data_IF_574030996027
#
_entry.id   IF_574030996027
#
_cell.length_a   1.000
_cell.length_b   1.000
_cell.length_c   1.000
_cell.angle_alpha   90.00
_cell.angle_beta   90.00
_cell.angle_gamma   90.00
#
_symmetry.space_group_name_H-M   'P 1'
#
loop_
_entity.id
_entity.type
_entity.pdbx_description
1 polymer ?
#
# COMPACT_ATOMS: atom_id res chain seq x y z
N UNK A 1 -32.87 -1.69 -0.12
CA UNK A 1 -31.37 -1.89 -1.10
C UNK A 1 -30.34 -2.07 0.06
N UNK A 2 -29.58 -3.36 0.31
CA UNK A 2 -28.58 -4.27 0.86
C UNK A 2 -27.71 -3.57 0.89
N UNK A 3 -27.11 -2.89 2.08
CA UNK A 3 -26.18 -1.91 1.87
C UNK A 3 -24.54 -2.90 1.58
N UNK A 4 -23.86 -2.03 0.40
CA UNK A 4 -22.72 -3.23 -0.19
C UNK A 4 -21.88 -3.24 1.28
N UNK A 5 -21.14 -4.56 1.39
CA UNK A 5 -20.49 -5.51 2.23
C UNK A 5 -19.18 -5.22 1.97
N UNK A 6 -18.06 -4.91 2.74
CA UNK A 6 -16.67 -5.06 2.44
C UNK A 6 -15.97 -5.40 3.26
N UNK A 7 -15.19 -6.36 3.21
CA UNK A 7 -14.20 -6.82 3.93
C UNK A 7 -12.53 -6.47 3.16
N UNK A 8 -11.93 -5.68 4.64
CA UNK A 8 -10.74 -4.92 4.35
C UNK A 8 -9.72 -5.95 5.45
N UNK A 9 -8.66 -6.49 4.90
CA UNK A 9 -7.66 -6.95 5.27
C UNK A 9 -6.79 -5.90 5.94
N UNK A 10 -5.89 -5.81 7.19
CA UNK A 10 -4.78 -4.75 7.61
C UNK A 10 -5.71 -3.82 7.35
N UNK A 11 -6.99 -3.08 7.92
CA UNK A 11 -7.48 -2.47 7.91
C UNK A 11 -6.97 -1.23 8.93
N UNK A 12 -6.08 -1.75 10.16
CA UNK A 12 -5.45 -0.70 10.67
C UNK A 12 -4.12 0.13 10.15
N UNK A 13 -3.67 -0.58 9.06
CA UNK A 13 -2.64 -0.24 8.39
C UNK A 13 -2.93 1.35 7.61
N UNK A 14 -2.25 1.64 6.60
CA UNK A 14 -1.83 3.33 6.44
C UNK A 14 -2.96 2.83 5.20
N UNK A 15 -2.63 2.23 4.35
CA UNK A 15 -3.68 2.23 3.07
C UNK A 15 -5.23 1.45 3.76
N UNK A 16 -5.17 0.68 4.38
CA UNK A 16 -6.59 -0.24 4.77
C UNK A 16 -7.65 1.17 5.36
N UNK A 17 -6.58 2.06 6.33
CA UNK A 17 -7.25 3.21 7.08
C UNK A 17 -7.97 4.40 6.48
N UNK A 18 -7.16 4.66 5.26
CA UNK A 18 -7.71 5.41 4.30
C UNK A 18 -8.84 5.16 3.40
N UNK A 19 -8.52 3.68 2.88
CA UNK A 19 -9.93 2.50 2.57
C UNK A 19 -10.89 2.94 3.18
N UNK A 20 -11.03 2.11 4.26
CA UNK A 20 -12.31 2.46 5.40
C UNK A 20 -13.20 3.66 5.34
N UNK A 21 -12.26 4.74 5.72
CA UNK A 21 -12.90 5.78 6.02
C UNK A 21 -13.73 5.91 4.13
N UNK A 22 -12.82 5.72 2.66
CA UNK A 22 -13.19 5.98 1.90
C UNK A 22 -14.41 5.54 1.53
N UNK A 23 -14.70 3.87 1.74
CA UNK A 23 -15.51 2.90 1.86
C UNK A 23 -16.72 3.39 2.62
N UNK A 24 -16.66 3.99 3.75
CA UNK A 24 -17.57 4.41 4.93
C UNK A 24 -18.51 6.04 4.06
N UNK A 25 -17.62 6.49 3.24
CA UNK A 25 -17.86 7.73 2.58
C UNK A 25 -18.74 7.44 1.28
N UNK A 26 -18.37 6.29 0.71
CA UNK A 26 -19.35 5.51 -0.31
C UNK A 26 -21.18 5.02 -0.05
N UNK A 27 -21.04 4.65 1.74
CA UNK A 27 -22.22 4.34 1.98
C UNK A 27 -22.11 2.31 2.50
N UNK A 28 -20.89 1.76 2.68
CA UNK A 28 -20.16 0.58 2.52
C UNK A 28 -20.55 -0.10 3.97
N UNK A 29 -20.73 -1.30 4.16
CA UNK A 29 -21.33 -1.90 5.60
C UNK A 29 -19.36 -2.27 5.73
N UNK A 30 -18.39 -1.97 6.54
CA UNK A 30 -16.70 -2.29 6.60
C UNK A 30 -16.98 -3.11 7.39
N UNK A 31 -16.19 -3.96 7.11
CA UNK A 31 -15.54 -5.32 8.08
C UNK A 31 -13.86 -5.33 7.85
N UNK A 32 -13.61 -5.53 9.41
CA UNK A 32 -11.81 -5.37 8.94
C UNK A 32 -11.42 -6.37 10.37
N UNK A 33 -10.52 -7.18 9.49
CA UNK A 33 -9.90 -8.51 9.87
C UNK A 33 -8.42 -7.42 10.70
N UNK A 34 -8.21 -7.94 11.80
CA UNK A 34 -7.39 -7.56 12.74
C UNK A 34 -6.31 -8.35 13.51
N UNK A 35 -5.50 -7.91 14.05
CA UNK A 35 -5.17 -9.18 14.79
C UNK A 35 -4.76 -9.24 15.99
N UNK A 36 -4.68 -10.01 16.98
CA UNK A 36 -4.78 -9.49 18.32
C UNK A 36 -3.69 -8.55 18.68
N UNK A 37 -4.06 -7.38 19.62
CA UNK A 37 -3.35 -6.36 20.05
C UNK A 37 -2.94 -5.68 18.84
N UNK A 38 -3.41 -5.87 17.87
CA UNK A 38 -3.19 -4.57 16.72
C UNK A 38 -3.58 -3.30 16.92
N UNK A 39 -2.13 -1.80 16.38
CA UNK A 39 -2.74 -0.78 16.90
C UNK A 39 -3.83 -0.18 15.99
N UNK A 40 -4.45 0.30 16.15
CA UNK A 40 -6.03 1.36 16.07
C UNK A 40 -5.77 2.64 15.56
N UNK A 41 -4.88 3.50 16.53
CA UNK A 41 -4.85 4.35 15.86
C UNK A 41 -4.93 5.41 14.84
N UNK A 42 -4.85 4.95 13.56
CA UNK A 42 -5.24 4.94 12.55
C UNK A 42 -6.99 5.39 12.27
N UNK A 43 -7.35 4.25 12.80
CA UNK A 43 -9.31 4.17 12.59
C UNK A 43 -9.84 4.41 14.35
N UNK A 44 -9.47 5.38 14.56
CA UNK A 44 -9.95 5.92 15.98
C UNK A 44 -10.92 6.95 15.62
N UNK A 45 -10.90 7.92 14.96
CA UNK A 45 -11.53 8.51 14.39
C UNK A 45 -13.13 8.54 14.09
N UNK A 46 -13.24 6.97 13.56
CA UNK A 46 -14.24 5.86 12.63
C UNK A 46 -14.16 4.51 13.31
N UNK A 47 -13.92 4.39 14.32
CA UNK A 47 -14.08 3.04 14.74
C UNK A 47 -15.38 2.08 15.25
N UNK A 48 -16.15 3.44 15.85
CA UNK A 48 -17.26 2.73 15.99
C UNK A 48 -18.38 2.34 14.61
N UNK A 49 -17.76 2.82 13.59
CA UNK A 49 -18.34 2.68 11.94
C UNK A 49 -17.78 1.37 11.13
N UNK A 50 -17.23 0.81 11.70
CA UNK A 50 -16.66 -0.53 11.39
C UNK A 50 -16.81 -1.75 12.06
N UNK A 51 -16.78 -2.69 11.64
CA UNK A 51 -17.06 -3.81 12.33
C UNK A 51 -15.37 -4.78 12.48
N UNK A 52 -14.77 -4.80 13.78
CA UNK A 52 -13.37 -5.56 13.71
C UNK A 52 -13.75 -6.89 14.03
N UNK A 53 -12.92 -7.79 13.37
CA UNK A 53 -12.69 -9.29 13.72
C UNK A 53 -11.19 -9.95 13.27
N UNK A 54 -11.23 -10.03 15.25
CA UNK A 54 -9.83 -10.67 15.36
C UNK A 54 -9.96 -12.25 14.31
N UNK A 55 -8.20 -11.81 13.54
CA UNK A 55 -7.93 -13.62 13.09
C UNK A 55 -6.61 -13.53 12.49
N UNK A 56 -6.06 -14.82 12.85
CA UNK A 56 -5.11 -14.86 11.92
C UNK A 56 -4.96 -15.10 10.31
N UNK A 57 -4.90 -14.65 9.31
CA UNK A 57 -4.98 -15.17 8.41
C UNK A 57 -4.12 -15.95 7.54
N UNK A 58 -3.18 -16.47 8.52
CA UNK A 58 -2.63 -17.21 8.27
C UNK A 58 -2.80 -18.93 8.82
N UNK A 59 -4.18 -18.82 9.40
CA UNK A 59 -4.99 -20.18 9.84
C UNK A 59 -5.95 -20.22 8.81
N UNK A 60 -6.50 -21.13 8.21
CA UNK A 60 -8.07 -21.11 7.43
C UNK A 60 -9.06 -21.50 8.06
N UNK A 61 -8.80 -21.58 9.31
CA UNK A 61 -9.97 -22.04 10.05
C UNK A 61 -10.84 -20.38 10.86
N UNK A 62 -9.64 -19.66 10.83
CA UNK A 62 -9.52 -18.08 11.08
C UNK A 62 -10.00 -17.27 10.37
N UNK A 63 -9.74 -17.50 9.21
CA UNK A 63 -10.26 -16.65 8.02
C UNK A 63 -11.56 -17.42 7.40
N UNK A 64 -11.82 -18.80 7.25
CA UNK A 64 -13.49 -19.13 7.14
C UNK A 64 -14.42 -17.97 8.31
N UNK A 65 -13.82 -18.17 9.58
CA UNK A 65 -14.81 -17.16 10.45
C UNK A 65 -14.94 -15.78 10.29
N UNK A 66 -13.91 -15.08 9.60
CA UNK A 66 -14.04 -13.92 9.17
C UNK A 66 -15.00 -13.82 7.92
N UNK A 67 -14.93 -14.62 6.95
CA UNK A 67 -15.80 -14.59 5.93
C UNK A 67 -17.04 -15.05 6.17
N UNK A 68 -17.17 -16.03 6.87
CA UNK A 68 -18.69 -16.41 7.78
C UNK A 68 -19.81 -14.96 8.20
N UNK A 69 -19.07 -14.27 9.24
CA UNK A 69 -18.98 -12.92 9.71
C UNK A 69 -19.19 -12.48 8.60
N UNK A 70 -18.33 -11.30 7.70
CA UNK A 70 -18.71 -10.55 6.80
C UNK A 70 -19.76 -10.61 6.12
N UNK A 71 -19.50 -12.09 5.49
CA UNK A 71 -20.19 -12.20 4.39
C UNK A 71 -20.47 -11.02 3.35
N UNK A 72 -18.59 -10.84 2.93
CA UNK A 72 -18.52 -10.07 1.89
C UNK A 72 -19.29 -9.95 0.23
N UNK A 73 -19.63 -8.76 0.05
CA UNK A 73 -19.62 -8.54 -1.27
C UNK A 73 -18.19 -8.15 -2.61
N UNK A 74 -17.66 -7.65 -1.35
CA UNK A 74 -16.19 -6.72 -2.01
C UNK A 74 -14.91 -7.86 -0.92
N UNK A 75 -14.31 -8.08 -1.35
CA UNK A 75 -12.61 -8.05 -0.60
C UNK A 75 -11.34 -7.42 -1.30
N UNK A 76 -10.81 -6.80 -0.27
CA UNK A 76 -9.57 -5.77 -0.45
C UNK A 76 -8.21 -6.57 0.59
N UNK A 77 -7.60 -7.26 -0.28
CA UNK A 77 -6.33 -7.78 0.78
C UNK A 77 -5.04 -6.85 1.11
N UNK A 78 -5.34 -6.04 1.93
CA UNK A 78 -4.01 -5.24 2.16
C UNK A 78 -3.06 -5.75 3.03
N UNK A 79 -3.75 -6.64 3.94
CA UNK A 79 -3.02 -7.43 5.00
C UNK A 79 -1.65 -8.27 4.48
N UNK A 80 -0.23 -7.42 4.45
CA UNK A 80 1.01 -8.01 4.46
C UNK A 80 2.12 -7.63 4.42
N UNK A 81 3.07 -8.54 4.62
CA UNK A 81 4.34 -7.53 5.17
C UNK A 81 4.77 -6.62 3.88
N UNK A 82 5.00 -5.42 3.96
CA UNK A 82 5.04 -4.36 2.57
C UNK A 82 6.54 -3.64 3.14
N UNK A 83 7.73 -3.58 3.81
CA UNK A 83 8.43 -3.57 3.94
C UNK A 83 10.21 -3.84 3.39
N UNK A 84 10.24 -3.74 2.14
CA UNK A 84 11.14 -4.48 1.51
C UNK A 84 12.75 -4.99 1.67
N UNK A 85 13.22 -4.25 2.99
CA UNK A 85 14.68 -4.63 3.54
C UNK A 85 14.17 -5.76 4.95
N UNK A 86 12.45 -5.45 5.53
CA UNK A 86 12.66 -6.47 5.99
C UNK A 86 12.50 -8.18 5.77
N UNK A 87 12.09 -8.00 4.64
CA UNK A 87 12.19 -9.18 3.76
C UNK A 87 13.34 -10.01 3.31
N UNK A 88 14.63 -8.98 3.34
CA UNK A 88 15.70 -9.60 3.20
C UNK A 88 16.11 -10.35 4.52
N UNK A 89 15.77 -10.01 5.46
CA UNK A 89 15.88 -10.42 7.27
C UNK A 89 14.73 -12.02 7.58
N UNK A 90 13.98 -11.48 6.56
CA UNK A 90 13.37 -12.54 6.80
C UNK A 90 12.20 -13.12 5.87
N UNK A 91 12.94 -13.81 5.16
CA UNK A 91 12.03 -14.04 3.63
C UNK A 91 10.81 -15.32 3.66
N UNK A 92 10.94 -16.20 5.17
CA UNK A 92 10.19 -17.18 4.86
C UNK A 92 8.91 -16.57 5.35
N UNK A 93 8.66 -15.40 6.26
CA UNK A 93 8.14 -14.98 7.18
C UNK A 93 6.65 -13.68 6.18
N UNK A 94 7.86 -13.37 5.58
CA UNK A 94 7.32 -12.83 4.37
C UNK A 94 6.66 -13.23 3.29
N UNK A 95 6.76 -14.49 2.88
CA UNK A 95 5.93 -15.64 2.20
C UNK A 95 5.22 -16.05 3.12
N UNK A 96 5.00 -16.41 4.09
CA UNK A 96 3.88 -16.65 5.14
C UNK A 96 3.26 -15.51 5.22
N UNK A 97 3.15 -14.65 5.99
CA UNK A 97 2.48 -13.46 5.44
C UNK A 97 1.23 -13.03 4.10
N UNK A 98 2.71 -13.09 3.10
CA UNK A 98 1.64 -12.66 2.30
C UNK A 98 1.50 -13.37 1.31
N UNK A 99 1.39 -14.92 0.70
CA UNK A 99 1.37 -15.64 0.03
C UNK A 99 -0.06 -16.78 0.44
N UNK A 100 0.37 -17.28 1.88
CA UNK A 100 -0.31 -17.99 2.81
C UNK A 100 -1.62 -16.84 3.36
N UNK A 101 -1.86 -16.11 3.59
CA UNK A 101 -3.00 -15.43 3.92
C UNK A 101 -3.82 -15.50 2.79
N UNK A 102 -3.18 -15.05 1.44
CA UNK A 102 -4.08 -14.57 0.23
C UNK A 102 -4.46 -16.23 -0.04
N UNK A 103 -3.90 -17.30 -0.12
CA UNK A 103 -4.39 -18.56 -0.21
C UNK A 103 -5.34 -19.25 0.49
N UNK A 104 -5.29 -18.57 1.93
CA UNK A 104 -6.67 -19.05 2.61
C UNK A 104 -7.56 -18.48 2.05
N UNK A 105 -7.62 -16.89 1.95
CA UNK A 105 -8.51 -16.13 1.45
C UNK A 105 -9.83 -16.89 0.44
N UNK A 106 -8.68 -17.10 -0.63
CA UNK A 106 -9.09 -17.85 -1.76
C UNK A 106 -9.35 -19.33 -1.78
N UNK A 107 -9.18 -20.18 -0.75
CA UNK A 107 -9.72 -21.41 -0.36
C UNK A 107 -11.06 -21.09 0.29
N UNK A 108 -10.94 -20.46 1.64
CA UNK A 108 -12.36 -20.31 1.57
C UNK A 108 -13.20 -19.94 1.25
N UNK A 109 -12.87 -18.56 0.28
CA UNK A 109 -13.69 -18.33 -0.28
C UNK A 109 -14.58 -19.69 -0.88
N UNK A 110 -13.61 -20.31 -1.85
CA UNK A 110 -14.25 -21.69 -2.43
C UNK A 110 -14.94 -22.70 -1.58
N UNK A 111 -14.83 -23.00 -0.36
CA UNK A 111 -15.13 -23.91 0.33
C UNK A 111 -16.58 -22.77 0.72
N UNK A 112 -16.57 -21.87 1.16
CA UNK A 112 -18.14 -20.96 1.06
C UNK A 112 -18.82 -20.95 -0.11
N UNK A 113 -18.46 -21.22 -0.96
CA UNK A 113 -19.14 -20.56 -2.33
C UNK A 113 -19.21 -19.13 -2.47
N UNK A 114 -18.32 -18.23 -1.87
CA UNK A 114 -18.51 -17.01 -1.55
C UNK A 114 -18.49 -16.51 -3.41
N UNK A 115 -19.25 -15.32 -3.79
CA UNK A 115 -19.04 -14.50 -4.87
C UNK A 115 -18.48 -13.18 -5.07
N UNK A 116 -17.79 -13.28 -3.99
CA UNK A 116 -17.18 -11.55 -3.30
C UNK A 116 -16.54 -11.55 -4.67
N UNK A 117 -16.29 -9.95 -5.00
CA UNK A 117 -15.12 -9.82 -5.39
C UNK A 117 -14.33 -10.02 -5.09
N UNK A 118 -12.87 -10.14 -5.40
CA UNK A 118 -11.52 -9.90 -4.48
C UNK A 118 -10.33 -9.31 -5.61
N UNK A 119 -9.67 -7.99 -4.95
CA UNK A 119 -8.64 -7.29 -5.11
C UNK A 119 -7.56 -7.72 -4.72
N UNK A 120 -6.79 -8.48 -5.76
CA UNK A 120 -4.89 -8.61 -5.15
C UNK A 120 -4.52 -7.23 -5.25
N UNK A 121 -3.87 -6.87 -4.34
CA UNK A 121 -2.87 -5.86 -4.24
C UNK A 121 -1.66 -6.53 -4.19
N UNK A 122 -1.15 -5.89 -5.63
CA UNK A 122 0.30 -5.90 -5.92
C UNK A 122 0.73 -4.60 -5.88
N UNK A 123 1.98 -4.67 -6.33
CA UNK A 123 3.30 -4.08 -6.25
C UNK A 123 3.72 -3.79 -7.94
N UNK A 124 4.49 -2.68 -8.21
CA UNK A 124 5.58 -2.08 -9.23
C UNK A 124 7.11 -2.92 -8.70
N UNK A 125 7.27 -3.22 -7.69
CA UNK A 125 8.49 -4.04 -7.45
C UNK A 125 8.33 -5.41 -8.41
N UNK A 126 7.20 -5.65 -8.68
CA UNK A 126 7.20 -7.11 -8.91
C UNK A 126 7.72 -7.02 -10.64
N UNK A 127 8.06 -5.85 -11.40
CA UNK A 127 8.70 -5.83 -11.97
C UNK A 127 10.23 -6.02 -12.29
N UNK A 128 10.48 -5.15 -11.21
CA UNK A 128 11.98 -5.73 -10.50
C UNK A 128 13.14 -4.69 -11.78
N UNK A 129 13.97 -5.68 -12.26
CA UNK A 129 15.18 -5.02 -13.25
C UNK A 129 14.31 -4.71 -14.59
N UNK A 130 14.01 -3.20 -14.36
CA UNK A 130 13.57 -2.25 -16.05
C UNK A 130 14.59 -1.92 -16.59
N UNK A 131 14.56 -2.72 -17.80
CA UNK A 131 15.67 -1.63 -18.87
C UNK A 131 15.11 -0.38 -19.27
N UNK A 132 15.84 0.78 -19.44
CA UNK A 132 15.50 1.96 -20.27
C UNK A 132 14.74 1.85 -21.24
N UNK A 133 14.68 1.42 -21.97
CA UNK A 133 13.73 1.10 -23.14
C UNK A 133 12.52 0.27 -23.29
N UNK A 134 12.45 -0.49 -21.95
CA UNK A 134 10.80 -0.81 -21.33
C UNK A 134 10.48 0.20 -20.46
N UNK A 135 10.74 1.48 -20.40
CA UNK A 135 9.74 2.31 -19.47
C UNK A 135 9.24 3.49 -20.98
N UNK A 136 7.60 3.82 -20.42
CA UNK A 136 7.49 3.54 -19.09
C UNK A 136 6.71 2.28 -19.13
N UNK A 137 6.63 1.47 -17.55
CA UNK A 137 6.54 -0.05 -17.51
C UNK A 137 4.88 0.09 -17.30
N UNK A 138 4.42 -0.92 -18.12
CA UNK A 138 3.01 -1.14 -18.67
C UNK A 138 2.99 -2.65 -18.19
N UNK A 139 1.79 -2.89 -18.14
CA UNK A 139 1.24 -4.47 -17.18
C UNK A 139 1.62 -5.79 -18.09
N UNK A 140 2.49 -5.33 -19.48
CA UNK A 140 2.84 -6.10 -20.39
C UNK A 140 4.40 -6.43 -19.99
N UNK A 141 5.03 -5.44 -19.54
CA UNK A 141 6.33 -5.65 -19.19
C UNK A 141 6.71 -6.66 -18.37
N UNK A 142 7.65 -7.81 -19.04
CA UNK A 142 8.40 -8.73 -18.21
C UNK A 142 8.29 -8.82 -16.29
N UNK A 143 8.23 -9.62 -15.40
CA UNK A 143 8.40 -9.47 -14.08
C UNK A 143 9.90 -10.29 -13.79
N UNK A 144 10.80 -9.83 -12.90
CA UNK A 144 12.24 -9.84 -12.72
C UNK A 144 12.06 -9.39 -11.64
N UNK A 145 11.55 -9.92 -10.38
CA UNK A 145 11.41 -9.43 -9.00
C UNK A 145 12.92 -9.55 -8.55
N UNK A 146 13.38 -8.26 -7.85
CA UNK A 146 14.75 -8.01 -7.00
C UNK A 146 14.64 -8.62 -5.58
N UNK A 147 13.35 -8.77 -4.88
CA UNK A 147 13.60 -8.99 -3.64
C UNK A 147 13.10 -9.60 -3.38
N UNK A 148 12.79 -10.65 -2.10
CA UNK A 148 11.62 -11.69 -1.27
C UNK A 148 10.52 -11.22 -1.25
N UNK A 149 10.12 -9.89 -0.86
CA UNK A 149 9.17 -8.99 -0.84
C UNK A 149 8.48 -9.22 -2.68
N UNK A 150 9.31 -8.86 -3.28
CA UNK A 150 9.00 -8.76 -4.51
C UNK A 150 8.48 -9.78 -5.25
N UNK A 151 9.03 -10.98 -5.65
CA UNK A 151 8.64 -12.09 -5.59
C UNK A 151 7.63 -12.78 -4.46
N UNK A 152 7.58 -12.54 -3.40
CA UNK A 152 5.92 -12.51 -2.80
C UNK A 152 4.54 -12.53 -3.46
N UNK A 153 4.82 -10.87 -4.02
CA UNK A 153 4.30 -10.32 -4.34
C UNK A 153 3.65 -11.02 -6.18
N UNK A 154 4.81 -11.13 -6.92
CA UNK A 154 4.53 -12.21 -8.05
C UNK A 154 3.92 -13.33 -7.78
N UNK A 155 4.17 -14.11 -6.51
CA UNK A 155 3.07 -14.84 -6.05
C UNK A 155 1.88 -14.77 -6.23
N UNK A 156 1.55 -13.66 -5.04
CA UNK A 156 0.23 -13.39 -4.97
C UNK A 156 -0.57 -12.89 -6.34
N UNK A 157 -0.03 -11.87 -7.02
CA UNK A 157 -1.05 -11.49 -8.81
C UNK A 157 -0.96 -12.87 -9.34
N UNK A 158 0.21 -13.91 -9.59
CA UNK A 158 0.20 -15.32 -10.38
C UNK A 158 -0.84 -16.19 -9.51
N UNK A 159 -1.03 -16.13 -8.41
CA UNK A 159 -2.22 -16.86 -7.61
C UNK A 159 -3.83 -16.43 -7.84
N UNK A 160 -3.97 -15.40 -7.41
CA UNK A 160 -5.27 -14.21 -8.19
C UNK A 160 -5.27 -14.72 -10.03
N UNK A 161 -4.58 -14.46 -11.07
CA UNK A 161 -4.92 -15.33 -12.18
C UNK A 161 -5.28 -16.75 -12.16
N UNK A 162 -4.57 -17.40 -11.55
CA UNK A 162 -4.78 -18.88 -11.19
C UNK A 162 -6.08 -19.07 -10.97
N UNK A 163 -7.03 -18.48 -9.84
CA UNK A 163 -7.72 -19.03 -9.42
C UNK A 163 -8.79 -18.19 -9.93
N UNK A 164 -8.80 -16.82 -10.77
CA UNK A 164 -9.84 -16.72 -11.79
C UNK A 164 -9.57 -17.85 -13.03
N UNK A 165 -9.06 -18.44 -13.72
CA UNK A 165 -8.69 -19.34 -14.61
C UNK A 165 -9.46 -20.76 -14.01
N UNK A 166 -8.96 -21.09 -12.99
CA UNK A 166 -9.51 -22.52 -12.30
C UNK A 166 -10.77 -22.78 -11.90
N UNK A 167 -11.41 -21.57 -11.52
CA UNK A 167 -12.17 -21.88 -10.58
C UNK A 167 -13.03 -20.55 -10.83
N UNK A 168 -13.16 -19.69 -12.29
CA UNK A 168 -14.32 -19.11 -11.95
C UNK A 168 -14.17 -17.39 -11.27
N UNK A 169 -13.24 -17.75 -9.74
CA UNK A 169 -13.93 -16.49 -9.44
C UNK A 169 -13.42 -14.84 -9.76
N UNK A 170 -13.91 -13.84 -9.56
CA UNK A 170 -14.40 -12.72 -9.61
C UNK A 170 -12.84 -12.13 -8.97
N UNK A 171 -11.87 -12.60 -9.89
CA UNK A 171 -10.21 -12.08 -9.09
C UNK A 171 -10.01 -10.67 -10.19
N UNK A 172 -9.61 -9.20 -10.02
CA UNK A 172 -8.95 -8.17 -10.36
C UNK A 172 -7.82 -8.31 -9.43
N UNK A 173 -6.70 -7.71 -10.36
CA UNK A 173 -5.14 -7.58 -9.85
C UNK A 173 -4.89 -6.15 -10.29
N UNK A 174 -3.91 -5.53 -9.20
CA UNK A 174 -3.32 -4.40 -9.20
C UNK A 174 -2.03 -4.24 -8.96
N UNK A 175 -1.19 -3.48 -9.78
CA UNK A 175 0.31 -3.37 -9.35
C UNK A 175 0.19 -1.74 -9.03
N UNK A 176 0.33 -1.08 -8.08
CA UNK A 176 0.20 0.11 -7.25
C UNK A 176 1.78 0.43 -7.33
N UNK A 177 2.17 1.31 -7.77
CA UNK A 177 3.52 2.17 -7.58
C UNK A 177 3.34 2.67 -6.15
N UNK A 178 4.73 3.46 -6.12
CA UNK A 178 4.88 4.25 -4.78
C UNK A 178 3.83 4.87 -4.19
N UNK A 179 3.37 5.05 -3.23
CA UNK A 179 2.39 5.96 -2.60
C UNK A 179 2.19 6.33 -1.13
N UNK A 180 2.01 7.94 -0.84
CA UNK A 180 2.23 7.83 0.16
C UNK A 180 0.65 8.79 0.93
N UNK A 181 1.57 9.55 1.94
CA UNK A 181 0.34 10.68 2.31
C UNK A 181 0.36 10.11 3.55
N UNK A 182 -0.62 11.14 4.95
CA UNK A 182 -0.96 10.76 6.34
C UNK A 182 -1.10 9.89 6.66
N UNK A 183 -0.26 9.18 7.73
CA UNK A 183 -0.50 7.71 8.49
C UNK A 183 0.74 7.10 7.50
N UNK A 184 1.30 7.24 6.75
CA UNK A 184 2.61 6.49 6.08
C UNK A 184 2.95 6.19 6.93
N UNK A 185 3.63 5.13 7.44
CA UNK A 185 5.13 4.54 8.93
C UNK A 185 6.24 5.08 8.18
N UNK A 186 7.12 5.65 9.37
CA UNK A 186 8.55 6.15 9.82
C UNK A 186 9.37 5.08 8.86
N UNK A 187 9.08 3.70 8.50
CA UNK A 187 10.28 2.78 7.60
C UNK A 187 10.36 2.90 6.19
N UNK A 188 9.42 4.12 5.89
CA UNK A 188 9.34 4.46 4.07
C UNK A 188 10.16 5.65 4.43
N UNK A 189 11.14 6.11 3.09
CA UNK A 189 12.14 7.23 3.04
C UNK A 189 11.50 8.20 2.98
N UNK A 190 10.25 8.81 2.14
CA UNK A 190 9.39 10.16 2.31
C UNK A 190 8.62 10.02 3.60
N UNK A 191 8.35 9.49 4.37
CA UNK A 191 7.45 9.99 5.66
C UNK A 191 8.38 10.05 6.76
N UNK A 192 9.84 9.32 6.59
CA UNK A 192 10.79 9.36 7.59
C UNK A 192 11.49 10.61 7.53
N UNK A 193 11.86 10.92 6.36
CA UNK A 193 12.23 12.42 6.08
C UNK A 193 11.18 13.39 6.68
N UNK A 194 10.05 13.17 6.57
CA UNK A 194 8.82 14.43 6.71
C UNK A 194 8.83 14.38 8.77
N UNK A 195 8.87 12.98 9.34
CA UNK A 195 9.12 12.54 10.75
C UNK A 195 10.20 13.44 11.45
N UNK A 196 11.79 12.90 10.63
CA UNK A 196 13.01 13.72 11.57
C UNK A 196 12.55 15.52 11.39
N UNK A 197 12.15 16.09 10.20
CA UNK A 197 12.00 17.34 9.91
C UNK A 197 10.77 18.17 11.00
N UNK A 198 9.96 17.36 11.47
CA UNK A 198 8.72 18.03 12.52
C UNK A 198 9.64 17.36 13.35
N UNK A 199 10.39 16.41 14.24
CA UNK A 199 10.96 15.99 14.99
C UNK A 199 12.01 17.25 15.48
N UNK A 200 12.82 18.00 14.47
CA UNK A 200 13.77 18.79 14.13
C UNK A 200 12.90 20.26 14.86
N UNK A 201 11.48 20.08 14.19
CA UNK A 201 10.67 21.52 14.34
C UNK A 201 10.46 21.93 15.82
N UNK A 202 10.16 20.21 16.40
CA UNK A 202 9.60 20.51 17.31
C UNK A 202 10.82 20.40 18.84
N UNK A 203 12.23 20.22 18.40
CA UNK A 203 13.77 20.36 19.02
C UNK A 203 14.10 19.43 19.53
N UNK A 204 13.08 18.41 19.30
CA UNK A 204 13.48 16.91 20.24
C UNK A 204 14.82 15.87 19.44
N UNK A 205 15.69 16.51 18.31
CA UNK A 205 16.60 15.82 17.83
C UNK A 205 17.39 17.02 16.65
N UNK A 206 18.82 17.17 16.67
CA UNK A 206 19.58 17.91 15.83
C UNK A 206 18.95 18.18 14.62
N UNK A 207 19.37 19.48 14.17
CA UNK A 207 19.05 20.06 12.39
C UNK A 207 19.82 19.10 11.45
N UNK A 208 19.44 17.63 11.82
CA UNK A 208 20.06 16.72 10.89
C UNK A 208 19.69 15.89 10.22
N UNK A 209 19.08 15.25 9.02
CA UNK A 209 18.29 14.40 8.26
C UNK A 209 19.23 13.14 8.11
N UNK A 210 19.03 12.34 8.45
CA UNK A 210 19.79 11.15 8.17
C UNK A 210 19.01 9.95 6.99
N UNK A 211 19.71 9.70 5.36
CA UNK A 211 19.54 9.74 4.71
C UNK A 211 20.09 7.99 3.77
N UNK A 212 19.47 7.36 3.06
CA UNK A 212 19.87 6.34 2.60
C UNK A 212 20.86 6.94 1.26
N UNK A 213 20.48 6.28 0.03
CA UNK A 213 20.42 6.19 -1.36
C UNK A 213 19.45 7.51 -2.04
N UNK A 214 20.05 8.47 -2.35
CA UNK A 214 19.19 9.65 -3.05
C UNK A 214 18.53 9.80 -4.40
N UNK A 215 19.30 8.80 -5.33
CA UNK A 215 19.53 8.79 -6.33
C UNK A 215 18.07 8.47 -7.35
N UNK A 216 17.89 6.90 -6.00
CA UNK A 216 16.66 6.35 -7.25
C UNK A 216 15.55 7.34 -7.73
N UNK A 217 14.54 7.04 -8.35
CA UNK A 217 13.60 7.66 -9.23
C UNK A 217 12.50 6.95 -9.50
N UNK A 218 11.62 7.27 -8.40
CA UNK A 218 10.10 6.35 -8.20
C UNK A 218 8.91 7.32 -8.86
N UNK A 219 7.77 6.93 -9.25
CA UNK A 219 6.67 6.93 -9.39
C UNK A 219 5.51 7.12 -8.09
N UNK A 220 5.58 8.24 -7.68
CA UNK A 220 4.50 8.05 -6.40
C UNK A 220 2.96 8.95 -6.63
N UNK A 221 2.70 8.61 -5.52
CA UNK A 221 0.87 8.36 -5.81
C UNK A 221 0.43 8.87 -4.16
N UNK A 222 -0.61 9.68 -4.51
CA UNK A 222 -1.47 10.00 -2.94
C UNK A 222 -2.28 8.54 -2.66
N UNK A 223 -1.95 8.61 -1.28
CA UNK A 223 -2.84 7.40 -0.98
C UNK A 223 -4.33 7.18 -1.06
N UNK A 224 -4.84 8.48 -1.29
CA UNK A 224 -6.78 9.01 -1.07
C UNK A 224 -6.64 8.38 -2.96
N UNK A 225 -6.33 8.89 -3.46
CA UNK A 225 -5.97 8.53 -5.00
C UNK A 225 -6.18 7.28 -5.54
N UNK A 226 -4.89 6.04 -4.85
CA UNK A 226 -4.68 4.94 -5.08
C UNK A 226 -5.81 4.23 -4.34
N UNK A 227 -6.81 4.57 -3.19
CA UNK A 227 -7.76 4.01 -2.60
C UNK A 227 -9.33 4.30 -3.80
N UNK A 228 -9.30 5.19 -3.91
CA UNK A 228 -10.07 5.66 -5.46
C UNK A 228 -9.79 4.69 -6.10
N UNK A 229 -8.85 4.25 -6.85
CA UNK A 229 -8.39 2.94 -8.19
C UNK A 229 -8.53 1.78 -7.70
N UNK A 230 -8.18 1.43 -6.28
CA UNK A 230 -8.71 0.13 -5.48
C UNK A 230 -10.59 0.28 -5.84
N UNK A 231 -10.75 0.93 -5.22
CA UNK A 231 -12.77 0.81 -5.42
C UNK A 231 -12.66 0.55 -6.50
N UNK A 232 -12.78 1.03 -7.61
CA UNK A 232 -12.95 1.27 -8.94
C UNK A 232 -12.41 0.01 -9.98
N UNK A 233 -11.41 -0.60 -9.46
CA UNK A 233 -11.37 -1.66 -9.63
C UNK A 233 -12.21 -2.98 -9.15
N UNK A 234 -12.55 -2.52 -8.16
CA UNK A 234 -13.57 -3.86 -7.78
C UNK A 234 -14.69 -3.57 -7.98
N UNK A 235 -15.53 -2.37 -8.11
CA UNK A 235 -16.66 -1.55 -8.96
C UNK A 235 -16.64 -2.23 -10.46
N UNK A 236 -15.36 -2.10 -10.93
CA UNK A 236 -15.76 -2.12 -12.78
C UNK A 236 -14.73 -2.60 -13.31
N UNK A 237 -13.67 -3.40 -12.82
CA UNK A 237 -12.11 -3.64 -12.75
C UNK A 237 -12.79 -5.12 -13.71
N UNK A 238 -12.18 -5.43 -14.76
CA UNK A 238 -12.44 -6.90 -15.89
C UNK A 238 -11.64 -7.91 -15.43
N UNK A 239 -12.70 -9.08 -14.24
CA UNK A 239 -11.72 -10.17 -13.55
C UNK A 239 -11.06 -11.14 -15.01
N UNK A 240 -9.76 -11.41 -13.81
CA UNK A 240 -8.76 -11.67 -14.56
C UNK A 240 -7.38 -10.58 -14.69
N UNK A 241 -8.38 -9.26 -14.91
CA UNK A 241 -7.03 -8.56 -15.51
C UNK A 241 -6.19 -7.69 -14.47
N UNK A 242 -5.07 -7.58 -15.22
CA UNK A 242 -4.08 -6.67 -13.75
C UNK A 242 -4.04 -4.96 -14.32
N UNK A 243 -4.21 -4.57 -13.08
CA UNK A 243 -3.66 -2.72 -14.08
C UNK A 243 -2.78 -1.98 -12.95
N UNK A 244 -2.13 -0.98 -13.27
CA UNK A 244 -0.85 -0.33 -12.94
C UNK A 244 -1.92 0.81 -12.44
N UNK A 245 -1.92 1.26 -11.26
CA UNK A 245 -2.16 2.03 -10.53
C UNK A 245 -0.81 3.53 -10.25
N UNK A 246 -0.64 4.45 -10.88
CA UNK A 246 0.55 4.89 -11.06
C UNK A 246 0.05 6.38 -11.00
N UNK A 247 0.82 7.40 -11.31
CA UNK A 247 0.88 8.79 -11.51
C UNK A 247 0.73 9.61 -13.23
N UNK A 248 2.42 8.10 -13.79
CA UNK A 248 3.12 8.40 -14.63
C UNK A 248 4.34 9.74 -14.64
N UNK A 249 4.08 10.21 -13.76
CA UNK A 249 5.63 11.20 -12.91
C UNK A 249 6.60 10.03 -12.59
N UNK A 250 7.95 11.28 -12.16
CA UNK A 250 8.82 10.23 -10.97
C UNK A 250 9.43 11.58 -10.77
N UNK A 251 9.88 10.87 -9.58
CA UNK A 251 10.44 12.35 -8.80
C UNK A 251 11.95 11.02 -7.96
N UNK A 252 13.45 11.72 -7.89
CA UNK A 252 14.05 11.36 -7.56
C UNK A 252 13.72 11.21 -6.09
N UNK A 253 14.47 10.77 -5.12
CA UNK A 253 14.26 10.62 -3.51
C UNK A 253 14.84 11.64 -2.93
N UNK A 254 16.02 12.50 -4.04
CA UNK A 254 16.56 13.99 -3.68
C UNK A 254 15.45 15.06 -3.59
N UNK A 255 14.93 15.12 -5.00
CA UNK A 255 13.78 15.78 -4.95
C UNK A 255 12.84 15.90 -4.12
N UNK A 256 12.19 15.07 -3.58
CA UNK A 256 11.56 14.67 -2.34
C UNK A 256 12.12 15.04 -1.32
N UNK A 257 13.22 15.03 -0.74
CA UNK A 257 13.72 15.45 0.42
C UNK A 257 14.19 16.72 0.43
N UNK A 258 14.78 17.49 -0.67
CA UNK A 258 14.53 18.74 -0.67
C UNK A 258 13.33 19.75 -0.68
N UNK A 259 12.02 18.92 -1.22
CA UNK A 259 10.82 19.81 -0.98
C UNK A 259 10.45 19.67 -0.06
N UNK A 260 10.40 18.41 1.21
CA UNK A 260 10.39 18.80 2.18
C UNK A 260 11.54 20.05 3.31
N UNK A 261 12.25 19.64 2.82
CA UNK A 261 13.49 20.64 3.57
C UNK A 261 12.85 21.96 3.27
N UNK A 262 12.27 22.25 2.04
CA UNK A 262 11.64 23.85 1.50
C UNK A 262 10.50 23.91 2.44
N UNK A 263 10.07 23.12 2.73
CA UNK A 263 9.01 23.12 4.02
C UNK A 263 9.25 23.32 5.60
N UNK A 264 10.12 23.12 5.75
CA UNK A 264 10.75 23.67 7.08
C UNK A 264 10.47 24.76 7.66
N UNK A 265 10.85 24.67 8.87
CA UNK A 265 10.26 26.05 9.74
C UNK A 265 11.99 26.60 9.85
N UNK A 266 12.98 25.70 9.60
CA UNK A 266 14.25 25.49 10.41
C UNK A 266 14.97 26.19 9.16
N UNK A 267 16.02 27.30 9.85
CA UNK A 267 16.98 27.76 8.67
C UNK A 267 17.57 26.96 7.82
N UNK A 268 18.16 26.26 8.23
CA UNK A 268 19.29 24.92 7.70
C UNK A 268 18.77 23.56 8.71
N UNK A 269 19.19 22.43 7.53
CA UNK A 269 19.25 21.09 7.52
C UNK A 269 20.36 20.69 7.12
N UNK A 270 21.27 20.32 7.55
CA UNK A 270 22.30 19.48 7.53
C UNK A 270 21.65 18.09 6.54
N UNK A 271 22.41 17.25 5.68
CA UNK A 271 21.77 15.85 5.04
C UNK A 271 23.09 15.14 5.28
N UNK A 272 22.83 14.06 6.34
CA UNK A 272 23.92 12.94 6.27
C UNK A 272 23.40 11.75 5.80
N UNK A 273 24.28 11.11 5.02
CA UNK A 273 24.40 9.43 4.71
C UNK A 273 23.86 9.02 5.56
N UNK A 274 23.49 7.75 6.21
CA UNK A 274 23.40 6.80 6.92
C UNK A 274 23.83 5.30 6.17
N UNK A 275 25.08 4.40 6.05
CA UNK A 275 25.16 3.15 5.55
C UNK A 275 24.41 2.37 6.03
N UNK A 276 23.64 2.42 6.92
CA UNK A 276 22.99 1.00 7.71
C UNK A 276 21.06 1.16 6.75
N UNK A 277 20.96 2.46 6.47
CA UNK A 277 20.14 2.42 5.51
C UNK A 277 20.20 2.35 3.53
N UNK A 278 21.51 1.63 3.62
CA UNK A 278 21.59 1.30 2.23
C UNK A 278 20.85 -0.07 2.03
N UNK A 279 20.23 -0.91 1.05
CA UNK A 279 20.00 -2.10 0.51
C UNK A 279 20.74 -2.83 -0.73
N UNK A 280 20.76 -3.92 -0.61
CA UNK A 280 21.77 -4.61 -1.69
C UNK A 280 21.65 -4.68 -2.83
N UNK A 281 20.42 -4.36 -3.24
CA UNK A 281 20.21 -4.01 -4.61
C UNK A 281 19.08 -3.12 -4.71
N UNK A 282 18.85 -2.08 -5.79
CA UNK A 282 17.34 -1.21 -5.83
C UNK A 282 17.35 -1.06 -7.32
N UNK A 283 16.27 -0.63 -7.48
CA UNK A 283 15.73 -0.22 -8.48
C UNK A 283 15.92 1.16 -9.11
N UNK A 284 16.63 1.19 -10.62
CA UNK A 284 17.62 2.83 -10.68
C UNK A 284 15.78 3.32 -10.94
N UNK A 285 15.11 3.05 -11.84
CA UNK A 285 13.82 4.05 -12.15
C UNK A 285 12.71 3.18 -12.19
N UNK A 286 11.65 3.28 -11.29
CA UNK A 286 10.19 3.08 -11.70
C UNK A 286 9.79 3.87 -12.05
N UNK A 287 8.95 3.93 -13.31
CA UNK A 287 8.31 4.83 -13.54
C UNK A 287 6.82 4.03 -14.57
N UNK A 288 5.99 4.50 -13.92
CA UNK A 288 4.78 3.51 -14.70
C UNK A 288 3.70 4.44 -15.81
N UNK A 289 3.11 3.17 -16.22
CA UNK A 289 2.00 3.68 -17.76
C UNK A 289 0.80 3.83 -16.76
N UNK A 290 -0.14 4.56 -16.81
CA UNK A 290 -1.35 4.43 -16.52
C UNK A 290 -2.70 4.28 -17.61
N UNK A 291 -1.94 4.15 -18.80
CA UNK A 291 -2.58 4.21 -20.07
C UNK A 291 -4.33 3.42 -19.93
N UNK A 292 -3.87 1.73 -19.35
CA UNK A 292 -4.86 0.83 -19.34
C UNK A 292 -5.72 1.17 -18.69
N UNK A 293 -5.28 1.44 -16.82
CA UNK A 293 -6.53 1.60 -16.23
C UNK A 293 -7.27 3.34 -16.51
N UNK A 294 -6.71 4.33 -16.94
CA UNK A 294 -7.24 5.64 -17.16
C UNK A 294 -8.48 5.36 -18.71
N UNK A 295 -7.92 4.81 -19.91
CA UNK A 295 -8.73 4.55 -20.68
C UNK A 295 -10.12 3.39 -20.05
N UNK A 296 -9.85 2.12 -19.70
CA UNK A 296 -10.73 0.93 -19.12
C UNK A 296 -11.65 1.91 -18.34
N UNK A 297 -11.14 2.61 -17.15
CA UNK A 297 -11.65 3.31 -15.92
C UNK A 297 -11.79 4.52 -15.92
N UNK A 298 -11.38 5.55 -16.35
CA UNK A 298 -10.98 6.42 -16.58
C UNK A 298 -10.81 7.38 -15.31
N UNK A 299 -9.78 6.21 -14.47
CA UNK A 299 -8.77 6.60 -13.44
C UNK A 299 -7.42 7.33 -13.76
N UNK A 300 -7.64 8.33 -12.85
CA UNK A 300 -5.99 8.96 -12.76
C UNK A 300 -5.95 9.76 -11.31
N UNK A 301 -4.85 9.99 -11.25
CA UNK A 301 -4.90 10.90 -9.99
C UNK A 301 -5.13 12.19 -10.20
N UNK A 302 -5.65 13.14 -8.80
CA UNK A 302 -5.87 14.19 -8.96
C UNK A 302 -5.36 15.11 -8.03
N UNK A 303 -4.52 14.63 -7.04
CA UNK A 303 -3.94 15.14 -5.91
C UNK A 303 -2.05 15.62 -5.86
N UNK A 304 -1.24 16.42 -6.56
CA UNK A 304 0.01 16.51 -6.58
C UNK A 304 0.42 15.78 -5.93
N UNK A 305 1.82 15.46 -5.83
CA UNK A 305 3.12 15.27 -5.22
C UNK A 305 3.33 15.81 -3.90
N UNK A 306 3.63 17.30 -4.47
CA UNK A 306 3.38 18.57 -3.15
C UNK A 306 2.38 18.97 -2.35
N UNK A 307 1.26 18.51 -2.80
CA UNK A 307 0.86 18.50 -1.32
C UNK A 307 0.61 17.61 -0.76
N UNK A 308 0.67 16.27 -1.34
CA UNK A 308 0.97 14.86 -0.60
C UNK A 308 1.61 15.23 0.43
N UNK A 309 2.84 15.61 -0.26
CA UNK A 309 4.42 15.92 0.83
C UNK A 309 4.26 17.20 2.00
N UNK A 310 3.06 18.00 1.76
CA UNK A 310 3.17 19.02 1.89
C UNK A 310 1.88 18.12 3.56
N UNK A 311 0.94 17.69 3.40
CA UNK A 311 0.25 16.95 4.34
C UNK A 311 0.56 15.72 4.99
N UNK A 312 1.56 14.84 4.35
CA UNK A 312 2.05 13.90 5.18
C UNK A 312 3.33 15.12 6.21
N UNK A 313 4.34 15.69 6.28
CA UNK A 313 4.80 16.50 6.81
C UNK A 313 3.74 17.51 8.32
N UNK A 314 2.27 17.56 7.61
CA UNK A 314 1.41 18.48 8.99
C UNK A 314 1.19 17.21 9.82
N UNK A 315 1.14 15.59 8.83
CA UNK A 315 0.74 14.83 9.78
C UNK A 315 1.40 14.33 10.91
N UNK A 316 2.71 14.60 10.76
CA UNK A 316 3.92 14.21 11.67
C UNK A 316 4.02 15.09 12.77
N UNK A 317 3.83 16.84 12.04
CA UNK A 317 3.96 17.77 13.11
C UNK A 317 2.71 17.45 14.57
N UNK A 318 1.68 17.25 13.49
CA UNK A 318 0.27 17.36 14.77
C UNK A 318 0.44 16.31 15.57
N UNK A 319 1.30 15.02 15.10
CA UNK A 319 1.66 13.73 15.87
C UNK A 319 2.65 13.91 16.97
N UNK A 320 3.29 14.43 16.79
CA UNK A 320 4.33 15.00 17.58
C UNK A 320 3.95 16.26 18.41
N UNK A 321 3.52 17.56 18.01
CA UNK A 321 2.47 18.14 19.05
C UNK A 321 1.61 17.47 19.92
N UNK A 322 0.86 16.54 19.76
CA UNK A 322 -0.42 15.75 20.34
C UNK A 322 0.61 15.00 21.65
N UNK A 323 1.38 14.56 21.79
CA UNK A 323 1.64 13.48 22.30
C UNK A 323 2.36 14.60 24.11
N UNK A 324 1.51 14.42 24.98
CA UNK A 324 1.86 14.87 26.17
C UNK A 324 3.32 14.99 26.65
N UNK A 325 4.30 16.22 27.04
CA UNK A 325 5.43 16.51 27.34
C UNK A 325 5.91 15.47 28.95
#
# INVERSE_FOLDING_TARGET
MTEMRILVTGITGFVGSHLAEYALSRGAEVFGSVRWRSKTEHIEGFRDRVTLIESDLRDLLSVRTVLEQARPDYIIHLAAQSFVQASWQTPVETFYTNVVSQMNLFEAMRQLGSNARFLVIGSSEEYGLVEPDELPIRETNPLRPLSPYAVSKVAQDLMGWQYFKSYGMHVVRSRAFNHTGPRRGDAFAESNFAKQIAEMEAGLREPVVYVGDLKPTRDFSDVRDIVRGYWLLLERGTPGEVYNLCSGGEWSIERLLNFLIGKSTLPHIEIRQDPARLRPSDVPVLRGSRQKVETALGWRTTISLEQTLTDLLEYWRRRLGSRPR
#
